data_IF_842535760721
#
_entry.id   IF_842535760721
#
_cell.length_a   1.000
_cell.length_b   1.000
_cell.length_c   1.000
_cell.angle_alpha   90.00
_cell.angle_beta   90.00
_cell.angle_gamma   90.00
#
_symmetry.space_group_name_H-M   'P 1'
#
loop_
_entity.id
_entity.type
_entity.pdbx_description
1 polymer ?
#
# COMPACT_ATOMS: atom_id res chain seq x y z
N UNK A 1 3.98 -16.00 -0.52
CA UNK A 1 4.56 -15.38 -1.40
C UNK A 1 5.46 -13.71 -1.06
N UNK A 2 4.76 -13.28 0.30
CA UNK A 2 5.87 -11.92 0.52
C UNK A 2 7.13 -12.35 0.97
N UNK A 3 7.64 -13.80 1.28
CA UNK A 3 8.99 -13.83 1.72
C UNK A 3 10.12 -13.43 0.59
N UNK A 4 9.24 -13.88 -1.07
CA UNK A 4 9.98 -13.74 -2.30
C UNK A 4 10.42 -12.37 -2.58
N UNK A 5 9.29 -11.79 -2.02
CA UNK A 5 9.84 -9.80 -2.63
C UNK A 5 10.59 -9.39 -1.51
N UNK A 6 10.26 -9.51 -0.52
CA UNK A 6 11.23 -9.50 0.31
C UNK A 6 12.89 -9.07 0.03
N UNK A 7 13.67 -9.13 -0.32
CA UNK A 7 14.88 -9.28 -1.16
C UNK A 7 14.92 -8.06 -2.10
N UNK A 8 13.79 -7.48 -2.62
CA UNK A 8 13.74 -6.34 -3.37
C UNK A 8 13.06 -4.93 -2.76
N UNK A 9 12.39 -5.39 -1.87
CA UNK A 9 11.46 -4.41 -0.88
C UNK A 9 13.22 -3.86 0.20
N UNK A 10 13.94 -2.84 -0.69
CA UNK A 10 15.30 -2.30 -0.08
C UNK A 10 15.42 -2.51 1.09
N UNK A 11 16.70 -3.09 1.09
CA UNK A 11 17.58 -2.72 2.55
C UNK A 11 18.19 -1.51 3.25
N UNK A 12 16.91 -0.64 3.76
CA UNK A 12 16.96 0.74 3.99
C UNK A 12 16.58 0.06 5.40
N UNK A 13 17.83 0.16 6.65
CA UNK A 13 17.15 0.13 8.32
C UNK A 13 16.31 1.09 8.64
N UNK A 14 15.37 0.28 9.74
CA UNK A 14 14.45 1.03 9.88
C UNK A 14 13.02 0.96 9.48
N UNK A 15 12.81 0.37 8.22
CA UNK A 15 12.07 0.15 7.51
C UNK A 15 10.32 -0.53 8.27
N UNK A 16 9.48 0.58 8.06
CA UNK A 16 8.53 0.13 8.53
C UNK A 16 6.94 -0.29 7.54
N UNK A 17 6.78 -1.54 7.80
CA UNK A 17 5.82 -2.29 7.02
C UNK A 17 4.44 -2.15 7.58
N UNK A 18 3.22 -1.40 7.06
CA UNK A 18 2.14 -1.48 7.49
C UNK A 18 1.47 -2.70 6.43
N UNK A 19 0.87 -3.91 7.28
CA UNK A 19 0.18 -4.83 7.01
C UNK A 19 -1.64 -4.37 7.37
N UNK A 20 -2.57 -4.81 6.38
CA UNK A 20 -4.01 -4.92 7.09
C UNK A 20 -4.09 -6.37 7.87
N UNK A 21 -4.76 -6.15 8.95
CA UNK A 21 -5.45 -7.37 10.18
C UNK A 21 -6.52 -8.42 9.70
N UNK A 22 -6.15 -8.67 8.57
CA UNK A 22 -7.16 -9.63 7.62
C UNK A 22 -6.89 -11.14 8.27
N UNK A 23 -8.06 -11.73 8.92
CA UNK A 23 -7.48 -13.01 9.88
C UNK A 23 -7.29 -14.46 9.37
N UNK A 24 -7.27 -13.98 7.78
CA UNK A 24 -6.28 -15.20 6.86
C UNK A 24 -4.99 -15.02 6.62
N UNK A 25 -4.22 -13.65 7.04
CA UNK A 25 -2.95 -13.40 7.15
C UNK A 25 -2.26 -14.01 8.70
N UNK A 26 -2.92 -13.95 9.09
CA UNK A 26 -2.54 -14.26 10.94
C UNK A 26 -2.52 -15.82 10.77
N UNK A 27 -3.32 -16.50 9.98
CA UNK A 27 -3.82 -18.05 10.35
C UNK A 27 -2.43 -18.33 8.94
N UNK A 28 -2.15 -18.38 8.41
CA UNK A 28 -1.88 -18.90 6.71
C UNK A 28 -0.19 -18.23 7.56
N UNK A 29 0.68 -17.32 7.98
CA UNK A 29 2.15 -17.00 7.89
C UNK A 29 2.24 -16.15 9.29
N UNK A 30 2.26 -17.63 10.10
CA UNK A 30 2.54 -17.26 11.45
C UNK A 30 3.99 -16.18 11.97
N UNK A 31 4.37 -16.85 11.02
CA UNK A 31 6.29 -16.62 11.21
C UNK A 31 7.05 -15.51 10.42
N UNK A 32 6.06 -14.33 9.81
CA UNK A 32 6.16 -13.61 9.18
C UNK A 32 6.74 -12.55 10.16
N UNK A 33 5.98 -12.29 11.22
CA UNK A 33 6.73 -10.98 11.99
C UNK A 33 8.03 -11.34 12.65
N UNK A 34 8.74 -12.48 12.84
CA UNK A 34 10.30 -12.60 13.01
C UNK A 34 10.87 -12.93 11.90
N UNK A 35 10.56 -13.34 10.25
CA UNK A 35 10.85 -13.03 9.50
C UNK A 35 11.34 -11.30 8.62
N UNK A 36 10.61 -10.65 9.16
CA UNK A 36 10.64 -9.54 8.72
C UNK A 36 11.82 -8.44 9.04
N UNK A 37 11.69 -9.21 11.37
CA UNK A 37 12.53 -8.58 11.77
C UNK A 37 14.14 -8.98 11.84
N UNK A 38 14.23 -10.16 10.84
CA UNK A 38 15.64 -10.47 10.66
C UNK A 38 16.09 -9.82 9.73
N UNK A 39 15.17 -9.04 8.86
CA UNK A 39 15.76 -8.13 7.65
C UNK A 39 15.95 -6.63 8.44
N UNK A 40 15.84 -6.42 9.37
CA UNK A 40 15.74 -4.80 10.55
C UNK A 40 14.26 -4.18 10.17
N UNK A 41 13.05 -4.81 9.87
CA UNK A 41 12.16 -4.41 9.43
C UNK A 41 11.06 -4.64 10.67
N UNK A 42 10.12 -3.32 10.50
CA UNK A 42 9.11 -3.52 11.98
C UNK A 42 7.97 -3.59 11.27
N UNK A 43 7.55 -4.67 11.39
CA UNK A 43 5.30 -4.76 11.05
C UNK A 43 4.65 -3.72 12.18
N UNK A 44 3.56 -3.01 11.47
CA UNK A 44 2.67 -2.51 12.10
C UNK A 44 1.50 -2.94 11.49
N UNK A 45 0.72 -3.94 12.33
CA UNK A 45 -0.91 -4.34 11.93
C UNK A 45 -1.86 -3.02 11.95
N UNK A 46 -2.59 -2.71 10.76
CA UNK A 46 -3.79 -2.17 11.08
C UNK A 46 -4.67 -1.95 12.24
N UNK A 47 -5.65 -1.38 12.89
CA UNK A 47 -6.57 -1.27 13.58
C UNK A 47 -7.83 -2.23 12.87
N UNK A 48 -8.95 -3.26 13.31
CA UNK A 48 -9.62 -3.79 12.86
C UNK A 48 -10.95 -2.86 11.99
N UNK A 49 -11.40 -2.84 10.98
CA UNK A 49 -12.25 -2.31 10.53
C UNK A 49 -11.81 -0.84 10.11
N UNK A 50 -10.39 -0.58 9.88
CA UNK A 50 -9.84 1.06 9.59
C UNK A 50 -9.23 1.19 8.64
N UNK A 51 -10.06 0.99 7.05
CA UNK A 51 -9.42 0.77 6.06
C UNK A 51 -8.89 2.58 5.63
N UNK A 52 -9.41 3.50 6.55
CA UNK A 52 -9.29 5.13 6.50
C UNK A 52 -7.80 5.22 6.54
N UNK A 53 -7.45 4.20 7.34
CA UNK A 53 -5.73 4.09 7.42
C UNK A 53 -4.78 3.35 7.24
N UNK A 54 -5.53 2.74 5.89
CA UNK A 54 -4.53 2.27 5.21
C UNK A 54 -4.01 2.98 4.08
N UNK A 55 -2.97 3.14 3.53
CA UNK A 55 -2.11 4.30 2.43
C UNK A 55 -2.73 3.96 1.05
N UNK A 56 -2.57 2.74 0.85
CA UNK A 56 -3.22 2.21 -0.08
C UNK A 56 -4.74 2.65 -1.03
N UNK A 57 -5.32 3.18 0.06
CA UNK A 57 -7.07 3.72 -0.40
C UNK A 57 -6.69 4.74 -1.03
N UNK A 58 -5.77 5.80 -0.59
CA UNK A 58 -6.04 7.09 -1.22
C UNK A 58 -5.55 6.93 -2.32
N UNK A 59 -3.98 5.85 -3.03
CA UNK A 59 -3.76 5.17 -4.21
C UNK A 59 -4.69 4.92 -5.02
N UNK A 60 -5.33 4.21 -4.53
CA UNK A 60 -6.77 3.29 -5.56
C UNK A 60 -7.67 4.45 -5.65
N UNK A 61 -8.06 5.82 -4.83
CA UNK A 61 -9.11 6.71 -5.25
C UNK A 61 -8.40 7.59 -6.46
N UNK A 62 -6.98 7.68 -6.52
CA UNK A 62 -6.29 8.14 -7.76
C UNK A 62 -6.46 7.04 -8.85
N UNK A 63 -6.22 5.80 -8.76
CA UNK A 63 -6.07 4.52 -9.97
C UNK A 63 -7.51 5.38 -10.02
N UNK A 64 -8.35 4.87 -9.10
CA UNK A 64 -10.21 5.22 -9.63
C UNK A 64 -10.61 6.02 -10.54
N UNK A 65 -9.83 7.54 -10.02
CA UNK A 65 -10.08 8.61 -11.18
C UNK A 65 -9.72 8.45 -11.94
N UNK A 66 -8.68 8.06 -12.38
CA UNK A 66 -7.61 8.23 -13.37
C UNK A 66 -8.24 6.93 -14.37
N UNK A 67 -8.71 5.89 -13.75
CA UNK A 67 -10.07 4.86 -15.08
C UNK A 67 -11.17 5.40 -15.28
N UNK A 68 -11.79 6.23 -14.34
CA UNK A 68 -13.07 6.98 -14.49
C UNK A 68 -12.56 7.68 -16.03
N UNK A 69 -11.43 9.00 -16.16
CA UNK A 69 -11.11 9.35 -17.05
C UNK A 69 -10.84 8.69 -18.25
N UNK A 70 -10.27 7.62 -18.45
CA UNK A 70 -10.40 6.98 -19.69
C UNK A 70 -11.82 5.85 -20.07
N UNK A 71 -12.62 5.63 -19.12
CA UNK A 71 -13.71 4.99 -19.52
C UNK A 71 -14.63 5.80 -19.96
N UNK A 72 -14.42 7.66 -19.96
CA UNK A 72 -15.22 8.46 -20.94
C UNK A 72 -14.85 8.49 -22.47
N UNK A 73 -13.61 7.98 -22.70
CA UNK A 73 -13.15 7.66 -24.11
C UNK A 73 -13.65 6.64 -24.24
N UNK A 74 -15.12 6.50 -25.20
CA UNK A 74 -15.76 5.54 -25.28
C UNK A 74 -15.64 4.30 -26.17
N UNK A 75 -14.38 4.06 -26.13
CA UNK A 75 -13.75 3.16 -27.59
C UNK A 75 -12.47 2.44 -26.80
N UNK A 76 -12.16 2.10 -24.92
CA UNK A 76 -10.99 1.81 -24.43
C UNK A 76 -11.96 -0.02 -24.40
N UNK A 77 -11.01 -0.81 -24.44
CA UNK A 77 -11.85 -2.20 -23.53
C UNK A 77 -11.11 -2.37 -22.11
N UNK A 78 -11.81 -2.76 -21.62
CA UNK A 78 -11.25 -2.55 -19.88
C UNK A 78 -10.27 -3.03 -19.53
N UNK A 79 -9.07 -3.78 -20.15
CA UNK A 79 -7.64 -4.17 -20.74
C UNK A 79 -6.92 -2.93 -21.15
N UNK A 80 -7.58 -2.60 -21.60
CA UNK A 80 -6.92 -1.23 -22.10
C UNK A 80 -6.56 0.07 -21.72
N UNK A 81 -8.20 0.44 -20.48
CA UNK A 81 -8.57 0.86 -19.55
C UNK A 81 -7.03 0.77 -18.27
N UNK A 82 -7.66 -0.58 -18.27
CA UNK A 82 -6.14 -0.25 -17.12
C UNK A 82 -4.48 -0.62 -17.14
N UNK A 83 -4.37 -0.49 -18.67
CA UNK A 83 -2.68 -0.24 -19.14
C UNK A 83 -2.94 0.91 -19.08
N UNK A 84 -3.88 1.92 -19.38
CA UNK A 84 -3.37 3.41 -19.84
C UNK A 84 -3.19 3.93 -18.51
N UNK A 85 -4.09 3.66 -17.27
CA UNK A 85 -4.19 3.92 -16.33
C UNK A 85 -2.94 3.87 -15.31
N UNK A 86 -2.45 2.27 -15.43
CA UNK A 86 -1.15 2.30 -14.92
C UNK A 86 -0.17 2.95 -16.02
N UNK A 87 0.00 3.45 -17.08
CA UNK A 87 1.07 3.90 -17.64
C UNK A 87 1.03 5.59 -17.25
N UNK A 88 -0.14 6.16 -16.87
CA UNK A 88 -0.45 7.44 -16.58
C UNK A 88 -0.26 7.91 -14.97
N UNK A 89 -0.28 6.82 -14.50
CA UNK A 89 -0.30 6.73 -12.88
C UNK A 89 1.72 7.01 -13.00
N UNK A 90 1.93 8.21 -12.58
CA UNK A 90 3.27 8.57 -12.22
C UNK A 90 3.41 8.62 -10.75
N UNK A 91 4.05 7.42 -9.90
CA UNK A 91 4.49 7.77 -8.13
C UNK A 91 5.01 8.65 -8.03
N UNK A 92 6.08 9.22 -8.36
CA UNK A 92 6.78 10.30 -8.27
C UNK A 92 6.38 11.53 -7.54
N UNK A 93 5.22 12.22 -8.37
CA UNK A 93 4.50 13.62 -8.08
C UNK A 93 3.77 13.35 -7.01
N UNK A 94 2.96 11.84 -6.61
CA UNK A 94 1.92 11.21 -5.70
C UNK A 94 3.08 11.17 -4.36
N UNK A 95 4.01 10.40 -4.11
CA UNK A 95 5.04 10.07 -2.71
C UNK A 95 5.35 11.43 -1.73
N UNK A 96 5.32 12.36 -2.22
CA UNK A 96 6.10 13.76 -1.41
C UNK A 96 5.13 13.96 -0.11
N UNK A 97 3.97 14.59 -0.98
CA UNK A 97 2.93 15.07 0.12
C UNK A 97 2.48 13.84 0.53
N UNK A 98 2.60 12.03 0.20
CA UNK A 98 1.90 11.21 0.49
C UNK A 98 2.83 10.69 1.68
N UNK A 99 3.70 10.31 1.91
CA UNK A 99 4.23 9.98 2.80
C UNK A 99 4.12 10.83 3.98
N UNK A 100 4.43 12.55 4.13
CA UNK A 100 3.63 13.55 5.58
C UNK A 100 2.70 13.02 5.71
N UNK A 101 1.51 12.75 4.97
CA UNK A 101 0.35 12.86 5.75
C UNK A 101 0.02 11.29 5.92
N UNK A 102 0.67 10.00 5.73
CA UNK A 102 0.59 8.73 6.06
C UNK A 102 0.93 9.17 7.81
N UNK A 103 2.52 9.37 7.56
CA UNK A 103 3.64 9.12 8.80
C UNK A 103 2.14 10.05 10.04
N UNK A 104 1.77 11.08 9.65
CA UNK A 104 0.75 12.04 10.46
C UNK A 104 -0.55 11.15 10.65
N UNK A 105 -0.92 10.61 10.02
CA UNK A 105 -2.42 9.71 10.24
C UNK A 105 -2.27 8.84 11.13
N UNK A 106 -1.13 7.65 11.21
CA UNK A 106 -0.18 6.91 11.26
C UNK A 106 -0.32 7.21 12.90
N UNK A 107 0.66 7.74 13.11
CA UNK A 107 1.45 8.35 14.34
C UNK A 107 0.13 9.31 15.38
N UNK A 108 -0.33 10.05 14.70
CA UNK A 108 -1.56 10.83 15.71
C UNK A 108 -2.91 10.03 16.27
N UNK A 109 -3.06 8.95 15.33
CA UNK A 109 -4.34 8.05 15.89
C UNK A 109 -4.00 6.92 16.68
N UNK A 110 -2.68 6.49 16.44
CA UNK A 110 -1.93 5.33 17.84
C UNK A 110 -1.19 5.73 18.40
N UNK A 111 -1.00 7.27 18.65
CA UNK A 111 -0.58 7.55 20.56
C UNK A 111 -1.40 8.45 21.17
N UNK A 112 -3.48 8.14 20.45
CA UNK A 112 -4.24 9.00 21.75
C UNK A 112 -5.39 7.82 21.39
#
# INVERSE_FOLDING_TARGET
>A
MLYKALPKIRNLPNSVIVMDNHPIRVACEPDLSDYFQEFGCHIIYMPVYSPDLNPIEEVFGVLKHLMKNHRNSWDLSPRRCILQTVLDFNLNNYCQNFIEKIFYNLIAKTIF
#
